data_IF_788880632170
#
_entry.id   IF_788880632170
#
_cell.length_a   1.000
_cell.length_b   1.000
_cell.length_c   1.000
_cell.angle_alpha   90.00
_cell.angle_beta   90.00
_cell.angle_gamma   90.00
#
_symmetry.space_group_name_H-M   'P 1'
#
loop_
_entity.id
_entity.type
_entity.pdbx_description
1 polymer ?
#
# COMPACT_ATOMS: atom_id res chain seq x y z
N UNK A 1 -15.16 2.35 36.08
CA UNK A 1 -15.26 2.00 34.79
C UNK A 1 -14.41 2.31 33.80
N UNK A 2 -13.60 1.61 33.23
CA UNK A 2 -12.24 1.07 32.67
C UNK A 2 -12.06 2.38 31.61
N UNK A 3 -10.99 3.38 31.50
CA UNK A 3 -10.60 4.22 30.91
C UNK A 3 -10.44 4.25 29.39
N UNK A 4 -10.99 4.09 28.22
CA UNK A 4 -10.71 4.40 26.94
C UNK A 4 -9.63 4.32 26.39
N UNK A 5 -8.70 3.53 25.79
CA UNK A 5 -7.59 3.48 25.10
C UNK A 5 -7.77 5.00 24.56
N UNK A 6 -8.39 5.88 24.39
CA UNK A 6 -8.49 7.14 23.17
C UNK A 6 -7.90 8.25 24.05
N UNK A 7 -7.18 8.32 24.98
CA UNK A 7 -7.02 9.82 25.92
C UNK A 7 -5.23 9.43 26.30
N UNK A 8 -4.62 9.18 25.84
CA UNK A 8 -3.11 9.46 25.25
C UNK A 8 -2.59 9.77 24.62
N UNK A 9 -3.01 11.52 23.84
CA UNK A 9 -2.31 11.76 22.56
C UNK A 9 -1.18 12.90 23.62
N UNK A 10 -0.07 12.21 24.22
CA UNK A 10 1.20 12.71 24.42
C UNK A 10 1.39 12.81 23.22
N UNK A 11 2.25 14.33 22.98
CA UNK A 11 2.89 13.92 21.41
C UNK A 11 3.51 12.60 21.42
N UNK A 12 3.21 12.04 20.20
CA UNK A 12 3.67 10.83 19.81
C UNK A 12 5.12 10.88 19.44
N UNK A 13 6.12 10.34 20.01
CA UNK A 13 7.28 10.86 19.34
C UNK A 13 7.31 10.23 17.99
N UNK A 14 8.11 10.73 17.09
CA UNK A 14 7.81 10.03 15.76
C UNK A 14 8.75 8.90 16.22
N UNK A 15 8.36 7.91 16.05
CA UNK A 15 9.19 6.32 16.03
C UNK A 15 10.00 6.14 15.08
N UNK A 16 9.70 6.63 14.23
CA UNK A 16 10.81 6.86 12.74
C UNK A 16 11.85 7.61 13.05
N UNK A 17 12.16 8.12 13.93
CA UNK A 17 13.36 8.99 14.28
C UNK A 17 14.25 8.49 15.19
N UNK A 18 13.97 8.27 16.47
CA UNK A 18 14.65 7.70 17.62
C UNK A 18 15.35 6.40 17.54
N UNK A 19 16.91 6.39 16.62
CA UNK A 19 17.19 4.75 16.62
C UNK A 19 17.91 4.68 17.70
N UNK A 20 17.94 5.26 19.18
CA UNK A 20 18.41 4.62 19.97
C UNK A 20 18.07 3.05 20.48
N UNK A 21 19.03 2.22 20.86
CA UNK A 21 18.06 1.04 21.43
C UNK A 21 16.73 1.10 22.17
N UNK A 22 16.84 2.21 23.11
CA UNK A 22 15.72 2.87 23.94
C UNK A 22 14.64 3.13 23.22
N UNK A 23 14.85 3.44 22.38
CA UNK A 23 13.95 4.41 21.29
C UNK A 23 12.90 3.08 20.20
N UNK A 24 14.03 2.08 19.82
CA UNK A 24 13.66 1.02 19.37
C UNK A 24 12.64 -0.19 19.98
N UNK A 25 13.58 -0.46 21.03
CA UNK A 25 12.50 -1.02 22.25
C UNK A 25 11.27 -0.42 22.21
N UNK A 26 10.84 0.63 22.49
CA UNK A 26 9.77 0.92 22.59
C UNK A 26 8.46 1.27 21.24
N UNK A 27 9.24 1.35 19.99
CA UNK A 27 9.18 1.07 18.66
C UNK A 27 8.43 -0.18 18.60
N UNK A 28 9.07 -1.40 18.71
CA UNK A 28 8.62 -2.79 19.00
C UNK A 28 7.31 -3.48 19.85
N UNK A 29 7.96 -2.57 20.89
CA UNK A 29 6.71 -2.87 21.88
C UNK A 29 5.32 -2.13 21.23
N UNK A 30 5.13 -1.03 21.14
CA UNK A 30 4.22 -0.28 20.62
C UNK A 30 3.50 -1.02 19.10
N UNK A 31 4.39 -1.61 17.95
CA UNK A 31 3.99 -2.44 16.86
C UNK A 31 3.31 -3.66 17.60
N UNK A 32 3.71 -3.79 18.80
CA UNK A 32 3.44 -5.21 18.78
C UNK A 32 1.90 -5.49 19.55
N UNK A 33 1.32 -3.94 20.10
CA UNK A 33 -0.05 -3.61 20.89
C UNK A 33 -0.93 -2.93 20.23
N UNK A 34 -0.13 -2.31 18.52
CA UNK A 34 -0.98 -1.64 17.39
C UNK A 34 -0.97 -2.45 16.24
N UNK A 35 0.38 -2.18 15.62
CA UNK A 35 0.31 -2.91 14.44
C UNK A 35 -0.30 -4.28 14.20
N UNK A 36 0.76 -5.67 15.02
CA UNK A 36 0.76 -6.57 15.04
C UNK A 36 -0.38 -6.96 15.86
N UNK A 37 -1.08 -6.30 16.30
CA UNK A 37 -1.76 -7.04 17.86
C UNK A 37 -2.54 -8.04 17.58
N UNK A 38 -3.64 -8.07 16.32
CA UNK A 38 -3.97 -9.51 15.66
C UNK A 38 -2.88 -10.47 14.54
N UNK A 39 -1.88 -10.30 14.67
CA UNK A 39 -1.19 -10.76 14.30
C UNK A 39 0.42 -11.72 15.16
N UNK A 40 -0.68 -13.42 15.43
CA UNK A 40 0.21 -13.41 16.12
C UNK A 40 1.91 -13.47 16.46
N UNK A 41 2.38 -14.51 14.92
CA UNK A 41 3.50 -14.31 15.04
C UNK A 41 4.68 -12.87 15.20
N UNK A 42 4.22 -12.29 14.11
CA UNK A 42 4.60 -10.71 14.26
C UNK A 42 4.39 -10.01 15.77
N UNK A 43 3.56 -10.20 16.37
CA UNK A 43 3.45 -9.29 17.63
C UNK A 43 4.32 -10.45 18.30
N UNK A 44 4.34 -11.69 18.69
CA UNK A 44 5.31 -12.54 19.41
C UNK A 44 6.64 -12.31 19.30
N UNK A 45 7.18 -12.29 18.30
CA UNK A 45 8.39 -11.78 17.36
C UNK A 45 8.60 -10.12 18.12
N UNK A 46 8.14 -9.33 17.51
CA UNK A 46 8.00 -7.75 17.98
C UNK A 46 7.88 -7.93 19.37
N UNK A 47 7.68 -8.52 20.84
CA UNK A 47 8.00 -8.02 22.01
C UNK A 47 9.52 -8.82 22.19
N UNK A 48 9.77 -9.73 21.79
CA UNK A 48 11.00 -10.48 21.75
C UNK A 48 12.21 -9.92 21.28
N UNK A 49 12.21 -9.26 20.11
CA UNK A 49 13.16 -8.53 19.41
C UNK A 49 13.49 -6.91 20.31
N UNK A 50 12.34 -6.69 20.67
CA UNK A 50 12.53 -5.30 21.97
C UNK A 50 13.37 -5.65 23.72
N UNK A 51 13.54 -7.51 23.69
CA UNK A 51 14.61 -7.41 24.56
C UNK A 51 16.07 -8.06 24.25
N UNK A 52 16.05 -8.28 23.08
CA UNK A 52 17.14 -8.36 22.47
C UNK A 52 18.30 -7.10 21.57
N UNK A 53 19.18 -6.51 22.60
CA UNK A 53 20.26 -5.79 21.87
C UNK A 53 20.70 -6.10 20.28
N UNK A 54 20.81 -6.80 20.30
CA UNK A 54 21.76 -7.53 18.96
C UNK A 54 20.58 -7.26 17.67
N UNK A 55 19.72 -7.76 18.05
CA UNK A 55 18.44 -7.83 16.76
C UNK A 55 17.97 -5.86 16.81
N UNK A 56 17.79 -5.10 18.10
CA UNK A 56 17.77 -3.76 18.29
C UNK A 56 18.76 -3.01 17.05
N UNK A 57 20.23 -3.53 17.19
CA UNK A 57 21.39 -2.93 16.41
C UNK A 57 21.21 -3.55 15.23
N UNK A 58 20.72 -4.38 14.66
CA UNK A 58 20.42 -5.38 13.40
C UNK A 58 19.23 -4.01 12.77
N UNK A 59 18.06 -3.35 13.66
CA UNK A 59 16.99 -2.84 12.95
C UNK A 59 17.61 -1.76 12.78
N UNK A 60 18.35 -1.06 13.91
CA UNK A 60 18.89 0.62 14.06
C UNK A 60 19.12 1.10 12.20
N UNK A 61 20.09 -0.13 11.92
CA UNK A 61 20.68 -0.02 10.37
C UNK A 61 19.49 0.21 9.59
N UNK A 62 17.91 0.79 9.75
CA UNK A 62 17.11 0.60 8.63
C UNK A 62 17.12 2.25 8.77
N UNK A 63 16.64 2.75 7.18
CA UNK A 63 16.96 4.23 6.54
C UNK A 63 15.71 5.40 7.07
N UNK A 64 16.41 6.04 7.11
CA UNK A 64 15.89 7.37 8.15
C UNK A 64 14.58 7.35 7.46
N UNK A 65 13.22 7.87 8.41
CA UNK A 65 11.84 7.43 7.97
C UNK A 65 11.34 6.29 7.28
N UNK A 66 11.93 5.17 7.63
CA UNK A 66 11.25 4.02 7.98
C UNK A 66 10.95 3.36 9.04
N UNK A 67 10.15 2.43 9.20
CA UNK A 67 9.37 1.89 10.79
C UNK A 67 10.96 0.93 10.60
N UNK A 68 11.71 0.50 11.68
CA UNK A 68 12.69 -1.01 12.03
C UNK A 68 11.96 -1.88 12.32
N UNK A 69 10.80 -2.50 12.55
CA UNK A 69 10.14 -3.51 12.77
C UNK A 69 9.74 -4.27 11.27
N UNK A 70 9.20 -3.03 10.68
CA UNK A 70 8.59 -3.56 9.46
C UNK A 70 9.62 -3.77 8.38
N UNK A 71 10.85 -2.85 8.14
CA UNK A 71 11.98 -3.95 7.60
C UNK A 71 12.54 -5.18 7.98
N UNK A 72 13.22 -4.92 8.96
CA UNK A 72 13.50 -6.30 10.07
C UNK A 72 12.93 -7.44 9.59
N UNK A 73 11.73 -7.52 9.74
CA UNK A 73 10.55 -8.49 9.41
C UNK A 73 10.28 -8.86 8.17
N UNK A 74 10.29 -7.82 7.23
CA UNK A 74 10.32 -7.56 5.86
C UNK A 74 11.78 -8.88 5.67
N UNK A 75 13.14 -8.35 5.56
CA UNK A 75 14.38 -9.01 5.91
C UNK A 75 14.41 -10.57 5.46
N UNK A 76 13.73 -11.00 6.78
CA UNK A 76 13.87 -12.02 7.86
C UNK A 76 12.85 -12.73 6.59
N UNK A 77 11.49 -12.15 6.18
CA UNK A 77 10.60 -13.05 5.68
C UNK A 77 11.29 -13.56 4.21
N UNK A 78 12.12 -12.30 3.39
CA UNK A 78 12.54 -12.36 2.46
C UNK A 78 13.91 -13.48 2.20
N UNK A 79 14.64 -13.70 3.30
CA UNK A 79 15.50 -15.12 3.44
C UNK A 79 14.94 -16.17 3.13
N UNK A 80 13.74 -16.28 4.43
CA UNK A 80 13.01 -17.12 4.38
C UNK A 80 11.80 -17.64 2.54
N UNK A 81 11.54 -16.81 2.14
CA UNK A 81 10.84 -17.06 0.79
C UNK A 81 11.89 -17.59 -0.30
N UNK A 82 13.46 -17.23 0.08
CA UNK A 82 14.44 -18.03 -1.24
C UNK A 82 14.91 -19.40 -0.56
N UNK A 83 14.51 -19.52 1.06
CA UNK A 83 14.87 -20.93 1.22
C UNK A 83 13.48 -21.60 2.65
N UNK A 84 12.87 -22.15 2.30
CA UNK A 84 11.80 -22.40 2.90
C UNK A 84 12.14 -23.94 4.10
N UNK A 85 13.22 -24.08 3.71
CA UNK A 85 13.80 -25.35 4.73
C UNK A 85 14.28 -24.95 6.15
N UNK A 86 14.58 -23.43 6.13
CA UNK A 86 14.89 -23.21 7.47
C UNK A 86 13.91 -23.24 8.51
N UNK A 87 14.75 -23.71 9.84
CA UNK A 87 13.59 -23.92 10.36
C UNK A 87 12.36 -23.18 11.30
N UNK A 88 13.39 -21.80 11.00
CA UNK A 88 12.38 -20.72 11.26
C UNK A 88 10.90 -20.72 10.57
N UNK A 89 11.25 -21.13 9.26
CA UNK A 89 10.09 -21.20 8.24
C UNK A 89 8.64 -22.03 8.80
N UNK A 90 9.00 -22.89 9.68
CA UNK A 90 7.73 -23.90 10.55
C UNK A 90 6.84 -22.77 11.14
N UNK A 91 6.99 -21.87 11.36
CA UNK A 91 6.39 -20.95 12.33
C UNK A 91 5.20 -19.62 10.90
N UNK A 92 5.88 -20.22 10.32
CA UNK A 92 5.67 -19.12 9.10
C UNK A 92 4.29 -19.36 8.39
N UNK A 93 3.26 -18.95 8.28
CA UNK A 93 1.97 -19.22 8.30
C UNK A 93 2.07 -18.95 6.67
N UNK A 94 2.89 -18.49 5.76
CA UNK A 94 2.88 -17.75 4.73
C UNK A 94 3.76 -18.96 4.28
N UNK A 95 4.36 -19.83 4.46
CA UNK A 95 4.90 -20.82 4.34
C UNK A 95 4.68 -22.29 4.61
N UNK A 96 3.71 -22.63 5.79
CA UNK A 96 3.07 -23.50 6.26
C UNK A 96 1.79 -23.84 6.32
N UNK A 97 1.26 -24.32 5.47
CA UNK A 97 -0.24 -24.95 5.63
C UNK A 97 -1.11 -25.56 7.08
N UNK A 98 0.61 -25.51 8.08
CA UNK A 98 -0.03 -25.62 9.17
C UNK A 98 1.82 -25.92 10.33
N UNK A 99 1.32 -24.44 10.55
CA UNK A 99 2.70 -23.84 10.85
C UNK A 99 2.19 -24.27 12.63
N UNK A 100 3.65 -23.91 13.47
CA UNK A 100 3.78 -24.27 14.67
C UNK A 100 3.67 -23.12 15.28
N UNK A 101 3.29 -23.60 16.56
CA UNK A 101 2.38 -22.55 17.55
C UNK A 101 3.86 -21.27 17.68
N UNK A 102 3.64 -19.66 17.47
CA UNK A 102 4.04 -18.53 17.72
C UNK A 102 4.94 -18.49 19.04
N UNK A 103 4.60 -19.08 19.97
CA UNK A 103 5.05 -18.89 21.42
C UNK A 103 6.51 -19.48 21.87
N UNK A 104 6.85 -20.77 20.78
CA UNK A 104 8.21 -20.96 20.49
C UNK A 104 8.64 -20.47 19.44
N UNK A 105 8.86 -19.62 18.55
CA UNK A 105 9.20 -19.14 17.23
C UNK A 105 10.72 -18.12 17.21
N UNK A 106 10.27 -17.57 18.68
CA UNK A 106 11.78 -16.46 19.32
C UNK A 106 13.36 -17.52 19.01
N UNK A 107 13.56 -18.46 19.61
CA UNK A 107 14.64 -19.18 19.32
C UNK A 107 15.05 -19.74 17.84
N UNK A 108 14.32 -19.94 17.23
CA UNK A 108 14.35 -20.02 15.70
C UNK A 108 14.65 -18.82 14.91
N UNK A 109 14.07 -17.62 15.94
CA UNK A 109 14.46 -16.52 15.23
C UNK A 109 15.46 -15.87 14.95
N UNK A 110 16.16 -15.58 16.54
CA UNK A 110 17.20 -15.43 16.87
C UNK A 110 18.66 -16.17 16.34
N UNK A 111 18.67 -17.76 16.42
CA UNK A 111 19.32 -18.20 15.81
C UNK A 111 19.57 -17.86 14.17
N UNK A 112 18.28 -18.11 13.54
CA UNK A 112 18.40 -17.60 12.12
C UNK A 112 18.57 -16.69 12.10
N UNK A 113 18.56 -14.96 12.32
CA UNK A 113 18.92 -13.78 12.31
C UNK A 113 20.47 -13.74 12.70
N UNK A 114 21.18 -14.76 13.46
CA UNK A 114 22.44 -14.97 13.85
C UNK A 114 23.77 -15.18 12.90
N UNK A 115 22.75 -16.57 12.28
CA UNK A 115 23.11 -17.45 10.85
C UNK A 115 23.12 -16.68 9.50
N UNK A 116 22.56 -15.60 9.79
CA UNK A 116 22.41 -14.83 8.39
C UNK A 116 22.66 -13.23 8.40
N UNK A 117 23.23 -12.53 9.65
CA UNK A 117 23.26 -11.61 10.21
C UNK A 117 23.93 -10.14 8.96
N UNK A 118 24.84 -10.61 7.95
CA UNK A 118 25.47 -10.14 7.23
C UNK A 118 24.42 -9.75 5.71
N UNK A 119 23.61 -10.77 5.41
CA UNK A 119 22.09 -10.25 4.82
C UNK A 119 21.53 -9.96 5.22
N UNK A 120 20.90 -9.88 6.51
CA UNK A 120 19.99 -9.18 6.87
C UNK A 120 20.29 -7.95 6.81
N UNK A 121 22.07 -7.73 7.36
CA UNK A 121 22.19 -6.06 7.20
C UNK A 121 22.22 -5.52 6.21
N UNK A 122 23.06 -6.24 5.16
CA UNK A 122 22.75 -5.03 4.03
C UNK A 122 21.28 -4.73 3.29
N UNK A 123 20.16 -6.11 3.63
CA UNK A 123 18.64 -5.61 3.49
C UNK A 123 17.92 -4.78 4.12
N UNK A 124 18.50 -4.39 5.35
CA UNK A 124 17.94 -3.55 6.22
C UNK A 124 18.31 -2.02 5.63
N UNK A 125 19.89 -2.00 5.57
CA UNK A 125 20.63 -0.65 4.96
C UNK A 125 19.97 -0.78 3.80
N UNK A 126 19.81 -1.20 2.98
CA UNK A 126 19.60 -0.87 1.37
C UNK A 126 17.93 -1.19 1.13
N UNK A 127 16.92 -1.63 1.52
CA UNK A 127 15.68 -1.74 1.24
C UNK A 127 14.90 -0.86 1.69
N UNK A 128 13.57 -0.81 0.86
CA UNK A 128 12.92 0.16 1.49
C UNK A 128 11.16 -0.53 1.70
N UNK A 129 10.85 -0.38 2.61
CA UNK A 129 9.32 -0.46 3.15
C UNK A 129 8.24 0.05 1.74
N UNK A 130 7.49 -0.40 1.37
CA UNK A 130 6.73 -0.05 0.07
C UNK A 130 4.91 -1.01 0.58
N UNK A 131 4.38 -0.03 1.29
CA UNK A 131 2.90 -0.24 1.61
C UNK A 131 1.69 -0.35 0.25
N UNK A 132 2.43 -1.53 -0.21
CA UNK A 132 1.64 -2.02 -1.54
C UNK A 132 0.46 -2.34 -0.93
N UNK A 133 -1.11 -2.24 -1.25
CA UNK A 133 -2.17 -3.08 -1.27
C UNK A 133 -3.07 -3.06 -2.81
N UNK A 134 -3.23 -4.29 -3.26
CA UNK A 134 -4.28 -4.79 -4.14
C UNK A 134 -5.57 -4.27 -3.47
N UNK A 135 -6.00 -4.68 -2.34
CA UNK A 135 -7.20 -4.10 -2.01
C UNK A 135 -7.99 -3.12 -2.59
N UNK A 136 -6.98 -2.24 -2.14
CA UNK A 136 -7.48 -0.49 -2.32
C UNK A 136 -7.92 -0.48 -4.38
N UNK A 137 -7.51 -1.26 -4.73
CA UNK A 137 -8.66 -0.99 -6.04
C UNK A 137 -9.98 -1.07 -6.15
N UNK A 138 -10.58 -1.91 -4.97
CA UNK A 138 -12.06 -1.80 -4.49
C UNK A 138 -12.66 -0.56 -4.04
N UNK A 139 -12.01 0.34 -3.83
CA UNK A 139 -12.43 1.93 -3.58
C UNK A 139 -12.37 2.81 -4.58
N UNK A 140 -11.07 2.50 -5.09
CA UNK A 140 -10.70 2.96 -6.30
C UNK A 140 -11.69 2.73 -8.00
N UNK A 141 -11.77 1.75 -7.88
CA UNK A 141 -12.93 1.44 -8.82
C UNK A 141 -13.95 2.39 -9.05
N UNK A 142 -15.04 2.38 -8.22
CA UNK A 142 -16.08 3.57 -7.71
C UNK A 142 -15.89 5.13 -7.65
N UNK A 143 -15.06 5.16 -7.86
CA UNK A 143 -14.21 6.31 -8.14
C UNK A 143 -13.95 6.86 -9.65
N UNK A 144 -13.40 5.90 -9.95
CA UNK A 144 -12.88 5.68 -11.53
C UNK A 144 -14.25 5.90 -12.22
N UNK A 145 -14.78 5.14 -11.55
CA UNK A 145 -17.17 4.95 -12.67
C UNK A 145 -17.50 6.54 -12.39
N UNK A 146 -17.38 7.13 -11.71
CA UNK A 146 -17.60 8.31 -11.38
C UNK A 146 -17.24 9.30 -12.02
N UNK A 147 -15.78 9.33 -12.02
CA UNK A 147 -15.09 10.06 -12.59
C UNK A 147 -15.64 9.84 -14.68
N UNK A 148 -15.86 8.94 -15.04
CA UNK A 148 -15.67 8.95 -15.83
C UNK A 148 -17.59 9.21 -16.64
N UNK A 149 -18.18 9.20 -15.64
CA UNK A 149 -19.86 9.54 -15.50
C UNK A 149 -19.21 11.19 -15.92
N UNK A 150 -18.59 11.89 -15.12
CA UNK A 150 -18.51 13.65 -14.72
C UNK A 150 -17.68 13.51 -16.43
N UNK A 151 -17.00 12.90 -16.93
CA UNK A 151 -15.84 13.25 -18.18
C UNK A 151 -16.20 12.67 -18.79
N UNK A 152 -18.23 12.16 -19.27
CA UNK A 152 -18.85 11.64 -20.09
C UNK A 152 -18.66 10.78 -20.86
N UNK A 153 -18.01 9.66 -20.42
CA UNK A 153 -17.63 8.25 -20.85
C UNK A 153 -16.35 9.08 -21.81
N UNK A 154 -15.15 9.62 -21.80
CA UNK A 154 -14.44 10.13 -22.55
C UNK A 154 -13.01 9.28 -22.23
N UNK A 155 -12.10 8.74 -23.25
CA UNK A 155 -10.92 7.67 -22.32
C UNK A 155 -10.23 8.87 -21.37
N UNK A 156 -9.95 7.74 -20.44
CA UNK A 156 -9.02 8.49 -19.31
C UNK A 156 -7.55 7.78 -19.63
N UNK A 157 -6.87 8.83 -19.13
CA UNK A 157 -5.27 8.84 -19.03
C UNK A 157 -5.10 8.53 -17.94
N UNK A 158 -4.58 7.60 -16.89
CA UNK A 158 -4.63 7.23 -15.67
C UNK A 158 -3.15 7.34 -15.33
N UNK A 159 -3.08 8.12 -14.34
CA UNK A 159 -1.68 8.62 -13.54
C UNK A 159 -1.60 8.41 -11.95
N UNK A 160 -0.94 6.85 -11.83
CA UNK A 160 -0.89 6.75 -9.99
C UNK A 160 0.49 7.09 -9.56
N UNK A 161 0.09 8.09 -8.65
CA UNK A 161 0.93 8.51 -7.64
C UNK A 161 1.72 7.86 -6.52
N UNK A 162 2.87 7.21 -6.44
CA UNK A 162 3.23 6.16 -5.58
C UNK A 162 3.17 5.05 -5.85
N UNK A 163 2.88 4.60 -6.91
CA UNK A 163 2.76 3.29 -7.43
C UNK A 163 3.30 1.80 -7.55
N UNK A 164 4.33 1.72 -7.04
CA UNK A 164 5.07 0.86 -5.98
C UNK A 164 5.48 0.08 -7.56
N UNK A 165 4.87 -1.16 -7.30
CA UNK A 165 4.95 -1.73 -8.72
C UNK A 165 3.34 -1.70 -9.51
N UNK A 166 3.14 -1.01 -9.75
CA UNK A 166 1.44 -0.39 -9.83
C UNK A 166 0.39 -1.30 -10.27
N UNK A 167 0.52 -2.15 -9.79
CA UNK A 167 -0.86 -3.11 -9.74
C UNK A 167 -2.28 -2.67 -9.61
N UNK A 168 -2.14 -1.87 -8.81
CA UNK A 168 -3.48 -1.19 -8.56
C UNK A 168 -4.46 0.01 -10.04
N UNK A 169 -3.03 0.34 -10.76
CA UNK A 169 -3.49 0.45 -12.24
C UNK A 169 -4.08 -0.25 -13.19
N UNK A 170 -4.07 -1.85 -12.35
CA UNK A 170 -4.74 -3.11 -13.54
C UNK A 170 -5.59 -3.54 -12.67
N UNK A 171 -6.82 -2.53 -12.20
CA UNK A 171 -7.56 -2.40 -10.89
C UNK A 171 -9.16 -3.39 -12.44
N UNK A 172 -9.17 -2.90 -13.47
CA UNK A 172 -10.46 -3.66 -14.25
C UNK A 172 -9.70 -4.96 -14.90
N UNK A 173 -9.01 -5.12 -14.33
CA UNK A 173 -8.59 -6.75 -14.43
C UNK A 173 -8.86 -7.52 -13.32
N UNK A 174 -9.42 -7.15 -12.39
CA UNK A 174 -9.52 -7.85 -11.18
C UNK A 174 -11.19 -8.12 -11.22
N UNK A 175 -11.68 -9.10 -10.50
CA UNK A 175 -12.98 -9.09 -9.45
C UNK A 175 -13.36 -8.51 -8.33
N UNK A 176 -13.83 -7.27 -8.48
CA UNK A 176 -14.49 -6.92 -6.94
C UNK A 176 -15.89 -7.32 -6.71
N UNK A 177 -16.05 -7.77 -5.31
CA UNK A 177 -16.91 -8.53 -4.79
C UNK A 177 -17.48 -7.82 -3.93
N UNK A 178 -18.54 -6.78 -3.94
CA UNK A 178 -19.17 -6.11 -2.98
C UNK A 178 -20.72 -6.50 -2.32
N UNK A 179 -20.31 -7.80 -2.21
CA UNK A 179 -21.08 -9.03 -1.34
C UNK A 179 -22.56 -8.36 -1.63
N UNK A 180 -23.16 -7.40 -2.27
CA UNK A 180 -24.01 -7.11 -2.75
C UNK A 180 -24.20 -6.95 -4.80
N UNK A 181 -23.25 -7.36 -5.03
CA UNK A 181 -22.76 -7.10 -6.27
C UNK A 181 -21.54 -7.14 -6.81
N UNK A 182 -20.95 -7.93 -8.17
CA UNK A 182 -19.78 -8.13 -8.38
C UNK A 182 -19.77 -7.67 -9.80
N UNK A 183 -18.56 -6.84 -9.54
CA UNK A 183 -18.10 -5.86 -10.97
C UNK A 183 -16.62 -6.64 -11.65
N UNK A 184 -16.64 -6.69 -12.82
CA UNK A 184 -15.30 -7.23 -13.47
C UNK A 184 -15.16 -8.38 -13.75
N UNK A 185 -14.15 -9.33 -14.31
CA UNK A 185 -14.17 -10.26 -15.00
C UNK A 185 -14.31 -11.03 -13.71
N UNK A 186 -15.49 -12.69 -14.16
CA UNK A 186 -15.75 -13.68 -13.42
C UNK A 186 -14.39 -14.48 -13.49
N UNK A 187 -13.83 -14.69 -14.41
CA UNK A 187 -12.11 -15.69 -14.63
C UNK A 187 -11.22 -15.25 -14.08
N UNK A 188 -11.27 -13.77 -13.48
CA UNK A 188 -9.94 -13.14 -12.84
C UNK A 188 -10.19 -13.84 -11.64
N UNK A 189 -8.20 -14.97 -11.36
CA UNK A 189 -8.10 -15.03 -10.11
C UNK A 189 -7.82 -14.00 -8.78
N UNK A 190 -7.81 -12.71 -9.27
CA UNK A 190 -7.49 -11.39 -8.52
C UNK A 190 -8.91 -11.37 -7.87
N UNK A 191 -9.35 -11.66 -6.61
CA UNK A 191 -11.07 -11.61 -6.36
C UNK A 191 -10.64 -10.82 -5.25
N UNK A 192 -11.34 -9.53 -5.10
CA UNK A 192 -10.90 -8.44 -3.78
C UNK A 192 -12.49 -8.74 -3.55
N UNK A 193 -12.41 -8.77 -2.01
CA UNK A 193 -14.14 -8.77 -1.55
C UNK A 193 -13.64 -7.08 -0.56
N UNK A 194 -14.86 -6.15 -0.47
CA UNK A 194 -15.30 -5.18 -0.19
C UNK A 194 -16.47 -5.16 0.64
N UNK A 195 -16.78 -4.73 1.86
CA UNK A 195 -18.00 -4.84 2.43
C UNK A 195 -18.81 -3.45 1.96
N UNK A 196 -19.65 -3.60 1.62
CA UNK A 196 -20.34 -1.85 1.44
C UNK A 196 -21.17 -1.86 2.58
N UNK A 197 -20.90 -0.78 2.99
CA UNK A 197 -21.90 -0.43 4.34
C UNK A 197 -22.69 0.76 4.17
N UNK A 198 -23.29 1.29 5.16
CA UNK A 198 -24.27 2.55 5.40
C UNK A 198 -24.08 3.39 4.12
N UNK A 199 -24.61 3.81 2.97
CA UNK A 199 -24.36 4.49 2.08
C UNK A 199 -25.44 4.49 0.65
N UNK A 200 -25.16 5.24 -0.04
CA UNK A 200 -25.57 4.84 -1.58
C UNK A 200 -24.82 3.77 -2.29
N UNK A 201 -25.40 3.16 -3.00
CA UNK A 201 -24.40 1.77 -3.66
C UNK A 201 -23.80 2.45 -5.31
N UNK A 202 -22.32 1.88 -5.41
CA UNK A 202 -21.65 2.92 -6.26
C UNK A 202 -22.57 2.39 -7.23
N UNK A 203 -22.51 3.02 -8.72
CA UNK A 203 -22.85 2.86 -9.91
C UNK A 203 -21.83 2.43 -10.34
N UNK A 204 -21.63 1.05 -10.61
CA UNK A 204 -20.56 0.22 -11.38
C UNK A 204 -21.47 -0.40 -13.22
N UNK A 205 -22.93 -0.91 -12.79
CA UNK A 205 -23.76 -1.78 -13.32
C UNK A 205 -23.73 -1.22 -15.01
N UNK A 206 -23.11 -2.19 -15.87
CA UNK A 206 -23.09 -1.46 -17.07
C UNK A 206 -21.71 -1.12 -17.32
N UNK A 207 -20.96 -0.73 -16.39
CA UNK A 207 -19.83 0.28 -16.88
C UNK A 207 -18.80 -0.59 -17.25
N UNK A 208 -18.30 -0.39 -18.79
CA UNK A 208 -17.08 -0.48 -18.93
C UNK A 208 -15.73 0.34 -18.77
N UNK A 209 -15.16 0.25 -17.87
CA UNK A 209 -13.27 0.80 -18.25
C UNK A 209 -13.06 1.49 -19.76
N UNK A 210 -12.93 2.69 -20.08
CA UNK A 210 -11.96 3.34 -21.21
C UNK A 210 -11.02 3.55 -20.88
N UNK A 211 -9.84 3.07 -20.52
CA UNK A 211 -8.87 3.31 -19.91
C UNK A 211 -7.38 3.43 -21.15
N UNK A 212 -7.33 4.93 -21.96
CA UNK A 212 -6.08 4.20 -23.23
C UNK A 212 -4.83 4.15 -22.46
N UNK A 213 -4.48 4.85 -21.69
CA UNK A 213 -2.80 4.94 -20.99
C UNK A 213 -3.15 5.08 -19.52
N UNK A 214 -2.31 4.09 -19.00
CA UNK A 214 -2.17 3.91 -17.66
C UNK A 214 -0.49 4.10 -17.09
N UNK A 215 -0.28 5.07 -16.21
CA UNK A 215 0.90 5.48 -16.17
C UNK A 215 1.31 5.15 -14.51
N UNK A 216 2.40 4.79 -13.94
CA UNK A 216 2.45 4.67 -12.59
C UNK A 216 4.26 5.87 -12.29
N UNK A 217 3.71 6.60 -11.05
CA UNK A 217 5.54 7.16 -10.82
C UNK A 217 5.77 6.70 -9.13
N UNK A 218 6.56 6.15 -9.17
CA UNK A 218 7.28 5.81 -8.17
C UNK A 218 8.87 6.19 -7.84
N UNK A 219 9.29 6.79 -6.41
CA UNK A 219 10.63 6.92 -6.41
C UNK A 219 11.46 5.72 -6.22
N UNK A 220 11.00 4.74 -6.08
CA UNK A 220 11.27 3.31 -5.92
C UNK A 220 10.39 2.24 -6.67
N UNK A 221 10.27 2.74 -8.17
CA UNK A 221 9.10 1.43 -8.44
C UNK A 221 9.80 -0.02 -8.14
N UNK A 222 9.10 -1.25 -8.18
CA UNK A 222 9.25 -2.39 -7.80
C UNK A 222 8.93 -3.00 -9.51
N UNK A 223 10.03 -3.87 -9.73
CA UNK A 223 10.45 -4.40 -11.14
C UNK A 223 9.79 -5.59 -11.22
N UNK A 224 8.42 -6.06 -11.24
CA UNK A 224 7.57 -7.33 -11.08
C UNK A 224 8.91 -8.43 -12.09
N UNK A 225 9.83 -8.27 -12.90
CA UNK A 225 10.04 -8.96 -13.63
C UNK A 225 12.02 -9.60 -13.27
N UNK A 226 12.30 -8.69 -12.31
CA UNK A 226 13.36 -8.81 -11.34
C UNK A 226 12.62 -9.99 -9.81
N UNK A 227 13.47 -10.95 -10.03
CA UNK A 227 13.00 -12.00 -8.68
C UNK A 227 13.20 -11.67 -7.23
N UNK A 228 14.17 -10.48 -7.39
CA UNK A 228 14.64 -10.10 -6.59
C UNK A 228 13.92 -9.24 -5.47
N UNK A 229 13.42 -8.50 -6.54
CA UNK A 229 12.04 -7.20 -5.99
C UNK A 229 10.69 -7.80 -6.32
N UNK A 230 10.62 -8.74 -6.76
CA UNK A 230 8.85 -9.35 -6.96
C UNK A 230 9.64 -10.44 -5.33
N UNK A 231 10.31 -11.01 -5.36
CA UNK A 231 10.44 -11.63 -3.49
C UNK A 231 10.49 -10.90 -3.06
N UNK A 232 10.90 -9.11 -2.85
CA UNK A 232 10.78 -8.06 -1.50
C UNK A 232 9.37 -7.77 -1.36
N UNK A 233 9.10 -7.43 -2.44
CA UNK A 233 7.15 -6.90 -2.46
C UNK A 233 6.21 -7.58 -1.75
N UNK A 234 6.84 -9.52 -1.98
CA UNK A 234 6.56 -10.86 -1.07
C UNK A 234 6.44 -10.62 0.35
N UNK A 235 7.73 -10.05 0.40
CA UNK A 235 8.39 -10.41 1.93
C UNK A 235 8.00 -8.61 2.28
N UNK A 236 7.27 -7.82 2.15
CA UNK A 236 6.56 -6.79 2.42
C UNK A 236 5.21 -7.02 3.16
N UNK A 237 4.71 -8.10 2.81
CA UNK A 237 3.31 -8.97 3.36
C UNK A 237 4.04 -9.41 4.69
N UNK A 238 3.34 -9.19 5.26
CA UNK A 238 3.24 -9.85 6.97
C UNK A 238 3.06 -11.25 6.59
N UNK A 239 3.66 -12.00 7.58
CA UNK A 239 3.49 -13.46 7.43
C UNK A 239 1.90 -14.20 7.57
N UNK A 240 1.09 -13.61 8.86
CA UNK A 240 0.21 -13.43 9.26
C UNK A 240 -0.97 -13.44 8.78
N UNK A 241 -0.34 -12.77 7.41
CA UNK A 241 -2.05 -11.95 6.14
C UNK A 241 -1.66 -13.07 4.94
N UNK A 242 -2.18 -14.21 5.26
CA UNK A 242 -2.47 -15.23 4.03
C UNK A 242 -2.76 -14.60 3.18
N UNK A 243 -4.18 -14.28 3.34
CA UNK A 243 -5.48 -13.68 2.37
C UNK A 243 -4.77 -12.60 1.75
N UNK A 244 -3.46 -11.71 2.42
CA UNK A 244 -2.70 -9.98 1.42
C UNK A 244 -1.79 -11.06 0.54
N UNK A 245 -1.36 -12.12 1.04
CA UNK A 245 0.06 -13.02 0.22
C UNK A 245 -0.78 -13.49 -0.80
N UNK A 246 -1.71 -14.36 -0.78
CA UNK A 246 -2.53 -14.53 -1.95
C UNK A 246 -2.67 -13.89 -2.98
N UNK A 247 -3.32 -12.51 -2.24
CA UNK A 247 -4.23 -11.60 -3.77
C UNK A 247 -3.21 -11.06 -4.41
N UNK A 248 -1.50 -10.59 -3.29
CA UNK A 248 -0.52 -10.22 -4.25
C UNK A 248 0.00 -11.10 -4.98
N UNK A 249 0.07 -11.84 -4.90
CA UNK A 249 0.75 -13.57 -5.63
C UNK A 249 -0.64 -13.37 -6.84
N UNK A 250 -1.89 -13.21 -6.68
CA UNK A 250 -2.72 -13.36 -7.99
C UNK A 250 -2.78 -12.45 -8.60
N UNK A 251 -2.06 -10.92 -8.39
CA UNK A 251 -2.37 -9.78 -9.16
C UNK A 251 -0.90 -9.80 -9.77
N UNK A 252 0.22 -10.00 -8.94
CA UNK A 252 1.45 -10.05 -9.67
C UNK A 252 0.86 -11.15 -11.00
N UNK A 253 0.54 -12.47 -10.53
CA UNK A 253 0.41 -13.10 -11.88
C UNK A 253 -0.36 -12.47 -12.97
N UNK A 254 -0.90 -11.85 -12.83
CA UNK A 254 -1.94 -10.66 -14.26
C UNK A 254 -0.55 -9.69 -14.59
N UNK A 255 -0.42 -9.01 -13.76
CA UNK A 255 0.70 -8.00 -13.96
C UNK A 255 2.19 -8.72 -14.45
N UNK A 256 2.23 -9.98 -14.78
CA UNK A 256 3.37 -10.69 -15.55
C UNK A 256 3.27 -10.87 -16.75
N UNK A 257 2.27 -11.10 -17.42
CA UNK A 257 1.23 -10.75 -18.61
C UNK A 257 1.50 -9.70 -19.18
N UNK A 258 1.37 -8.26 -19.24
CA UNK A 258 1.27 -7.29 -19.46
C UNK A 258 1.85 -6.22 -18.10
N UNK A 259 2.98 -5.96 -17.94
CA UNK A 259 3.37 -5.03 -16.68
C UNK A 259 2.83 -3.56 -17.08
N UNK A 260 2.62 -3.05 -15.68
CA UNK A 260 2.37 -1.20 -15.90
C UNK A 260 3.59 -0.79 -15.95
N UNK A 261 3.34 0.31 -16.67
CA UNK A 261 4.55 1.08 -17.00
C UNK A 261 4.38 1.73 -15.55
N UNK A 262 5.57 1.77 -14.75
CA UNK A 262 5.80 3.02 -13.89
C UNK A 262 7.02 3.67 -13.64
N UNK A 263 7.23 5.03 -14.20
CA UNK A 263 8.67 5.40 -14.30
C UNK A 263 8.57 5.98 -12.82
N UNK A 264 9.90 5.79 -12.68
CA UNK A 264 11.29 6.11 -11.61
C UNK A 264 11.35 7.45 -11.91
N UNK A 265 10.86 8.10 -10.41
CA UNK A 265 11.07 9.52 -9.83
C UNK A 265 10.42 10.14 -8.90
N UNK A 266 10.46 11.68 -8.83
CA UNK A 266 9.85 12.45 -8.41
C UNK A 266 8.76 12.58 -8.92
N UNK A 267 7.00 12.58 -8.08
CA UNK A 267 6.07 13.02 -8.81
C UNK A 267 5.63 14.41 -9.02
N UNK A 268 6.54 15.41 -8.24
CA UNK A 268 6.52 16.95 -8.19
C UNK A 268 7.17 16.91 -9.89
N UNK A 269 8.34 16.69 -9.71
CA UNK A 269 9.05 16.65 -11.11
C UNK A 269 8.61 16.20 -12.15
N UNK A 270 8.08 15.10 -11.99
CA UNK A 270 7.51 14.53 -13.77
C UNK A 270 5.87 14.62 -14.06
N UNK A 271 5.06 14.84 -13.03
CA UNK A 271 4.16 15.24 -13.51
C UNK A 271 3.61 16.04 -14.16
N UNK A 272 4.08 17.20 -14.12
CA UNK A 272 4.05 18.54 -15.14
C UNK A 272 3.96 18.66 -16.53
N UNK A 273 5.88 17.28 -17.16
CA UNK A 273 5.51 16.62 -18.34
C UNK A 273 4.64 15.51 -18.57
N UNK A 274 3.71 14.68 -18.04
CA UNK A 274 3.03 14.07 -18.31
C UNK A 274 1.50 14.20 -18.36
N UNK A 275 1.38 15.55 -17.92
CA UNK A 275 0.33 15.63 -18.00
C UNK A 275 0.26 16.70 -19.18
N UNK A 276 1.44 17.13 -19.29
CA UNK A 276 1.18 18.16 -20.99
C UNK A 276 1.21 16.54 -21.76
N UNK A 277 2.04 15.55 -21.61
CA UNK A 277 1.71 14.74 -23.23
C UNK A 277 0.65 14.19 -23.17
N UNK A 278 -0.54 14.45 -22.37
CA UNK A 278 -2.01 13.43 -22.50
C UNK A 278 -2.32 14.41 -23.92
N UNK A 279 -2.97 13.60 -24.67
CA UNK A 279 -3.80 13.77 -25.93
C UNK A 279 -4.67 14.96 -25.36
N UNK A 280 -5.42 15.47 -26.69
CA UNK A 280 -6.90 16.33 -25.88
C UNK A 280 -8.00 15.32 -26.14
N UNK A 281 -7.75 14.04 -26.75
CA UNK A 281 -9.04 12.89 -26.91
C UNK A 281 -9.37 12.38 -25.40
N UNK A 282 -8.05 12.83 -24.70
CA UNK A 282 -8.30 11.85 -23.50
C UNK A 282 -8.33 13.09 -22.50
N UNK A 283 -8.61 12.38 -20.90
CA UNK A 283 -8.66 12.95 -20.04
C UNK A 283 -8.15 12.79 -18.86
N UNK A 284 -6.87 13.30 -18.56
CA UNK A 284 -6.31 13.12 -17.49
C UNK A 284 -7.66 12.92 -16.16
N UNK A 285 -6.52 11.86 -15.44
CA UNK A 285 -7.18 11.67 -13.81
C UNK A 285 -6.20 10.88 -13.43
N UNK A 286 -5.28 11.70 -12.56
CA UNK A 286 -4.58 11.41 -11.32
C UNK A 286 -4.92 10.95 -10.28
N UNK A 287 -4.29 9.80 -9.61
CA UNK A 287 -4.79 9.56 -8.66
C UNK A 287 -3.82 8.75 -7.63
N UNK A 288 -3.96 9.10 -6.10
CA UNK A 288 -2.84 8.96 -5.42
C UNK A 288 -3.68 7.44 -4.25
N UNK A 289 -3.14 6.83 -3.69
CA UNK A 289 -3.46 6.09 -2.44
C UNK A 289 -2.69 5.66 -1.40
N UNK A 290 -2.82 6.43 -0.96
CA UNK A 290 -1.07 6.80 0.94
C UNK A 290 -0.43 7.84 0.65
N UNK A 291 -0.30 7.41 -0.73
CA UNK A 291 1.46 8.08 -1.45
C UNK A 291 1.95 9.67 -0.58
N UNK A 292 1.22 10.19 -0.64
CA UNK A 292 1.35 11.68 -0.31
C UNK A 292 0.91 12.00 1.50
N UNK A 293 0.57 10.72 1.98
CA UNK A 293 1.58 10.89 3.55
C UNK A 293 2.79 10.73 3.74
N UNK A 294 3.47 10.56 2.75
CA UNK A 294 5.11 10.30 2.86
C UNK A 294 5.61 11.67 2.32
N UNK A 295 5.07 12.62 1.81
CA UNK A 295 5.54 13.67 1.03
C UNK A 295 5.54 14.52 2.34
N UNK A 296 7.04 15.35 2.16
CA UNK A 296 7.39 16.26 2.78
C UNK A 296 6.37 18.02 2.41
N UNK A 297 5.83 18.23 3.56
CA UNK A 297 4.96 19.43 3.32
C UNK A 297 5.18 20.20 2.13
N UNK A 298 6.08 20.86 1.74
CA UNK A 298 6.98 21.50 0.48
C UNK A 298 6.19 20.97 -1.04
N UNK A 299 6.26 19.29 -0.76
CA UNK A 299 6.77 18.80 -1.76
C UNK A 299 5.35 18.35 -2.34
N UNK A 300 4.61 18.40 -1.04
CA UNK A 300 2.53 17.93 -1.42
C UNK A 300 2.06 19.57 -1.56
N UNK A 301 2.50 20.32 -1.18
CA UNK A 301 2.05 21.88 -1.82
C UNK A 301 2.39 21.95 -3.34
N UNK A 302 3.63 21.94 -3.83
CA UNK A 302 3.84 21.61 -4.81
C UNK A 302 3.56 20.69 -5.87
N UNK A 303 3.21 19.80 -5.37
CA UNK A 303 2.28 18.52 -6.53
C UNK A 303 0.95 19.09 -6.62
N UNK A 304 0.30 19.46 -5.56
CA UNK A 304 -1.08 20.12 -5.83
C UNK A 304 -1.39 21.47 -6.15
N UNK A 305 -0.58 22.12 -6.30
CA UNK A 305 0.13 23.60 -7.18
C UNK A 305 0.21 23.38 -8.59
N UNK A 306 0.63 22.37 -8.80
CA UNK A 306 0.80 21.72 -10.28
C UNK A 306 -0.54 21.54 -10.91
N UNK A 307 -1.14 20.54 -10.39
CA UNK A 307 -2.52 20.69 -10.71
C UNK A 307 -3.48 21.61 -11.25
N UNK A 308 -3.33 22.49 -9.50
CA UNK A 308 -4.33 23.66 -9.63
C UNK A 308 -3.93 24.55 -11.14
N UNK A 309 -2.18 24.58 -11.41
CA UNK A 309 -2.22 25.09 -12.70
C UNK A 309 -2.43 24.57 -13.99
N UNK A 310 -2.33 23.46 -14.00
CA UNK A 310 -3.07 22.51 -14.89
C UNK A 310 -4.23 22.83 -15.31
N UNK A 311 -4.90 22.11 -14.18
CA UNK A 311 -6.50 22.33 -14.11
C UNK A 311 -7.10 23.36 -14.17
N UNK A 312 -6.79 24.39 -14.12
CA UNK A 312 -7.16 26.41 -14.82
C UNK A 312 -7.17 26.17 -16.02
N UNK A 313 -6.65 25.16 -16.73
CA UNK A 313 -6.35 25.56 -18.44
C UNK A 313 -7.54 24.54 -19.31
N UNK A 314 -7.38 23.22 -18.35
CA UNK A 314 -7.78 21.69 -18.79
C UNK A 314 -8.14 20.70 -17.92
N UNK A 315 -9.62 20.12 -18.45
CA UNK A 315 -10.46 19.38 -17.34
C UNK A 315 -9.68 18.50 -17.07
N UNK A 316 -9.18 18.03 -15.30
CA UNK A 316 -8.24 17.28 -15.20
C UNK A 316 -9.32 16.50 -13.61
N UNK A 317 -9.20 15.34 -13.04
CA UNK A 317 -9.49 14.76 -12.24
C UNK A 317 -8.34 14.33 -10.72
N UNK A 318 -8.76 14.36 -9.67
CA UNK A 318 -7.65 13.96 -8.68
C UNK A 318 -8.28 13.41 -7.65
N UNK A 319 -8.10 12.11 -7.66
CA UNK A 319 -8.56 11.22 -6.46
C UNK A 319 -7.87 10.79 -5.43
N UNK A 320 -7.43 11.24 -4.38
CA UNK A 320 -7.38 11.08 -3.02
C UNK A 320 -7.83 10.16 -2.19
N UNK A 321 -6.73 9.20 -2.21
CA UNK A 321 -7.47 7.95 -0.51
C UNK A 321 -6.01 7.95 0.49
N UNK A 322 -6.64 8.61 1.89
CA UNK A 322 -5.71 8.93 2.63
C UNK A 322 -7.12 9.13 4.00
N UNK A 323 -5.58 9.47 5.12
CA UNK A 323 -6.65 9.72 6.66
C UNK A 323 -5.85 8.18 6.93
N UNK A 324 -6.39 8.54 8.67
CA UNK A 324 -5.44 7.62 9.64
C UNK A 324 -6.13 5.81 9.81
N UNK A 325 -5.56 5.08 9.40
CA UNK A 325 -5.71 3.12 9.60
C UNK A 325 -7.27 3.05 9.03
N UNK A 326 -8.09 2.62 10.20
CA UNK A 326 -9.58 2.59 9.44
C UNK A 326 -10.59 3.66 9.56
N UNK A 327 -9.99 4.81 9.14
CA UNK A 327 -10.81 5.76 9.20
C UNK A 327 -10.37 6.98 7.83
N UNK A 328 -9.80 5.83 6.97
CA UNK A 328 -9.43 6.63 5.76
C UNK A 328 -10.76 7.05 5.16
N UNK A 329 -10.11 8.41 3.65
CA UNK A 329 -11.44 8.92 2.83
C UNK A 329 -10.95 8.96 1.84
N UNK A 330 -11.97 8.83 0.86
CA UNK A 330 -11.49 9.11 -0.48
C UNK A 330 -11.98 10.37 -1.18
N UNK A 331 -11.59 11.13 -1.50
CA UNK A 331 -12.05 12.74 -2.03
C UNK A 331 -11.40 12.05 -3.75
N UNK A 332 -12.33 13.41 -4.50
CA UNK A 332 -12.62 13.67 -5.76
C UNK A 332 -12.08 15.04 -5.90
N UNK A 333 -11.09 15.66 -6.46
CA UNK A 333 -10.97 16.77 -7.28
C UNK A 333 -11.19 16.94 -8.29
N UNK A 334 -11.88 18.08 -9.09
CA UNK A 334 -12.19 17.99 -10.34
C UNK A 334 -12.07 19.54 -10.72
N UNK A 335 -11.23 19.97 -11.50
CA UNK A 335 -11.09 20.98 -12.29
C UNK A 335 -12.04 20.72 -14.03
N UNK A 336 -13.17 21.47 -13.59
CA UNK A 336 -13.70 21.72 -14.80
C UNK A 336 -14.38 22.60 -15.62
N UNK A 337 -14.02 23.00 -16.94
CA UNK A 337 -13.63 24.64 -17.54
C UNK A 337 -12.99 25.51 -16.90
N UNK A 338 -12.40 25.11 -16.10
CA UNK A 338 -11.22 25.69 -15.17
C UNK A 338 -12.02 25.81 -13.24
N UNK A 339 -13.31 25.32 -13.42
CA UNK A 339 -14.30 25.34 -12.23
C UNK A 339 -13.37 24.64 -10.99
N UNK A 340 -12.74 24.46 -10.05
CA UNK A 340 -12.55 23.77 -8.80
C UNK A 340 -13.37 23.18 -8.22
N UNK A 341 -13.58 21.97 -7.88
CA UNK A 341 -15.05 21.27 -7.22
C UNK A 341 -13.84 20.36 -5.95
N UNK A 342 -13.88 20.19 -4.88
CA UNK A 342 -13.86 18.74 -4.08
C UNK A 342 -15.03 18.17 -3.56
N UNK A 343 -15.02 16.92 -3.73
CA UNK A 343 -16.20 15.88 -2.87
C UNK A 343 -15.63 14.53 -2.13
N UNK A 344 -15.83 14.71 -1.49
CA UNK A 344 -15.84 12.86 -0.41
C UNK A 344 -16.51 12.32 -1.12
N UNK A 345 -16.47 11.24 -1.72
CA UNK A 345 -16.54 10.53 -2.72
C UNK A 345 -17.14 9.16 -1.58
N UNK A 346 -16.23 8.61 -0.87
CA UNK A 346 -16.12 7.72 0.27
C UNK A 346 -16.19 7.93 1.62
N UNK A 347 -16.41 7.07 2.64
CA UNK A 347 -15.54 6.38 3.50
C UNK A 347 -14.69 5.18 3.51
N UNK A 348 -13.68 5.09 3.80
CA UNK A 348 -12.74 3.67 3.42
C UNK A 348 -11.28 3.38 3.72
N UNK A 349 -11.10 2.61 4.43
CA UNK A 349 -10.21 1.89 5.15
C UNK A 349 -9.15 1.84 4.42
N UNK A 350 -7.54 1.67 4.85
CA UNK A 350 -6.18 1.65 4.27
C UNK A 350 -5.96 0.57 3.07
N UNK A 351 -7.11 -0.52 3.56
CA UNK A 351 -6.82 -1.60 2.73
C UNK A 351 -7.97 -2.12 2.13
N UNK A 352 -8.53 -1.43 1.95
CA UNK A 352 -10.03 -2.02 0.86
C UNK A 352 -11.40 -3.13 1.62
N UNK A 353 -11.17 -3.14 2.71
CA UNK A 353 -11.87 -4.47 3.06
C UNK A 353 -13.65 -3.84 3.14
N UNK A 354 -13.97 -2.60 3.44
CA UNK A 354 -15.02 -1.83 3.57
C UNK A 354 -15.04 -0.60 2.70
N UNK A 355 -16.37 -0.19 2.18
CA UNK A 355 -16.80 1.15 1.24
C UNK A 355 -17.58 1.56 2.26
N UNK A 356 -17.90 2.85 2.39
CA UNK A 356 -19.00 3.44 2.39
C UNK A 356 -19.16 4.81 1.81
N UNK A 357 -20.34 4.20 0.19
CA UNK A 357 -19.90 5.44 -0.44
C UNK A 357 -21.26 6.69 -0.52
N UNK A 358 -20.70 7.63 -1.04
CA UNK A 358 -21.79 8.66 -0.48
C UNK A 358 -22.37 9.80 -1.37
N UNK A 359 -22.03 9.60 -2.67
CA UNK A 359 -22.50 10.12 -3.85
C UNK A 359 -23.40 9.55 -4.66
#
# INVERSE_FOLDING_TARGET
MPISSSEKAGRMVDVRTDRSLAGLKATFMQFADTVFASEPLSRRLSLEVAESPALLALAAAAQAGQYPPYVLFAAVHYLLLADATEPLADYFPSLRSAPLAPDHAFPAFEEFCKGHEDELRDLVETRLVQTHDVGRSACLTPAFAYVAQLAANAPLHLIDIGASAGLNLLFDRYRLDYGRFVWGDAASPVRISCELRDGTDPSLDGWKPNVRHRIGIDLNPIDLTSESEARWLRALVRPDRQGSADLLAQAMSIAAQDPPKVLQGDATALLPGLLADVSRAEIPCVYQSYALEYFPEDSRQAFLQALDGFGAARDLYFIDMAGPGERGRLHLTSWQGGDRKVVQLAECPAHGQWLKWLV
#
